data_IF_654956687995
#
_entry.id   IF_654956687995
#
_cell.length_a   1.000
_cell.length_b   1.000
_cell.length_c   1.000
_cell.angle_alpha   90.00
_cell.angle_beta   90.00
_cell.angle_gamma   90.00
#
_symmetry.space_group_name_H-M   'P 1'
#
loop_
_entity.id
_entity.type
_entity.pdbx_description
1 polymer ?
#
# COMPACT_ATOMS: atom_id res chain seq x y z
N UNK A 1 8.46 -22.92 -13.42
CA UNK A 1 10.20 -23.42 -14.37
C UNK A 1 10.75 -22.03 -15.23
N UNK A 2 11.98 -21.40 -14.63
CA UNK A 2 12.61 -20.72 -15.06
C UNK A 2 12.54 -21.17 -17.14
N UNK A 3 12.36 -20.61 -18.04
CA UNK A 3 12.34 -20.68 -19.43
C UNK A 3 13.75 -19.92 -20.10
N UNK A 4 14.68 -20.17 -20.47
CA UNK A 4 15.53 -19.44 -20.90
C UNK A 4 14.73 -19.08 -22.54
N UNK A 5 15.02 -17.66 -22.89
CA UNK A 5 14.15 -17.29 -24.67
C UNK A 5 15.96 -16.85 -24.89
N UNK A 6 15.96 -16.99 -26.16
CA UNK A 6 17.13 -16.41 -27.03
C UNK A 6 16.56 -16.27 -28.67
N UNK A 7 17.38 -14.81 -29.09
CA UNK A 7 16.77 -14.01 -29.97
C UNK A 7 18.28 -13.70 -30.66
N UNK A 8 18.13 -13.89 -31.91
CA UNK A 8 19.11 -13.71 -33.16
C UNK A 8 18.54 -13.69 -34.51
N UNK A 9 19.00 -12.22 -34.72
CA UNK A 9 18.50 -11.65 -36.30
C UNK A 9 19.49 -10.99 -36.81
N UNK A 10 19.22 -10.98 -37.99
CA UNK A 10 20.10 -9.70 -39.11
C UNK A 10 18.58 -8.78 -39.28
N UNK A 11 18.71 -7.90 -39.37
CA UNK A 11 17.68 -6.75 -39.73
C UNK A 11 18.76 -5.55 -40.48
N UNK A 12 18.10 -5.30 -41.55
CA UNK A 12 18.40 -4.03 -42.74
C UNK A 12 18.10 -2.85 -42.32
N UNK A 13 19.47 -2.14 -41.55
CA UNK A 13 19.09 -0.51 -41.36
C UNK A 13 18.63 -0.05 -42.68
N UNK A 14 17.85 1.01 -43.35
CA UNK A 14 17.53 1.99 -43.91
C UNK A 14 17.58 3.23 -43.41
N UNK A 15 18.71 4.33 -44.33
CA UNK A 15 18.85 5.48 -44.12
C UNK A 15 17.57 6.37 -44.85
N UNK A 16 16.96 7.41 -43.89
CA UNK A 16 15.91 7.80 -44.30
C UNK A 16 16.57 9.29 -44.24
N UNK A 17 17.00 10.10 -45.73
CA UNK A 17 17.61 11.39 -45.12
C UNK A 17 18.39 11.84 -46.97
N UNK A 18 17.25 12.74 -47.40
CA UNK A 18 17.49 13.32 -48.29
C UNK A 18 18.52 14.45 -48.72
N UNK A 19 18.74 15.40 -47.75
CA UNK A 19 19.59 16.61 -47.47
C UNK A 19 20.90 16.14 -46.63
N UNK A 20 22.14 17.80 -47.09
CA UNK A 20 22.69 17.90 -46.21
C UNK A 20 22.23 18.10 -44.58
N UNK A 21 22.57 17.09 -43.77
CA UNK A 21 22.69 17.89 -42.26
C UNK A 21 21.77 16.93 -41.35
N UNK A 22 20.50 16.06 -41.71
CA UNK A 22 20.44 15.01 -40.81
C UNK A 22 19.96 13.59 -41.63
N UNK A 23 20.86 12.53 -40.89
CA UNK A 23 20.79 11.50 -41.50
C UNK A 23 20.45 10.60 -40.13
N UNK A 24 18.66 9.75 -40.30
CA UNK A 24 18.56 8.94 -39.37
C UNK A 24 18.00 7.98 -39.66
N UNK A 25 18.44 6.75 -39.40
CA UNK A 25 17.55 5.49 -39.99
C UNK A 25 16.33 5.59 -39.15
N UNK A 26 15.32 4.68 -40.74
CA UNK A 26 14.01 4.33 -40.15
C UNK A 26 13.93 3.33 -38.65
N UNK A 27 13.51 3.45 -37.87
CA UNK A 27 13.22 2.83 -36.58
C UNK A 27 12.97 1.07 -37.12
N UNK A 28 13.78 -0.05 -36.55
CA UNK A 28 13.46 -1.32 -37.17
C UNK A 28 12.97 -2.08 -35.70
N UNK A 29 12.10 -2.35 -36.27
CA UNK A 29 11.54 -3.74 -34.49
C UNK A 29 12.03 -5.39 -35.25
N UNK A 30 12.91 -5.48 -34.00
CA UNK A 30 13.17 -7.05 -34.07
C UNK A 30 12.34 -7.67 -33.00
N UNK A 31 11.70 -8.92 -33.38
CA UNK A 31 10.54 -9.68 -33.30
C UNK A 31 10.94 -11.33 -33.46
N UNK A 32 10.47 -11.81 -32.40
CA UNK A 32 10.76 -13.34 -32.05
C UNK A 32 9.27 -14.14 -31.51
N UNK A 33 9.09 -14.85 -32.24
CA UNK A 33 7.50 -15.12 -31.75
C UNK A 33 7.18 -15.35 -30.02
N UNK A 34 8.11 -16.22 -29.73
CA UNK A 34 8.47 -16.89 -28.41
C UNK A 34 9.20 -15.84 -27.98
N UNK A 35 9.78 -14.54 -28.25
CA UNK A 35 10.44 -13.97 -27.39
C UNK A 35 9.95 -12.72 -26.81
N UNK A 36 10.07 -12.61 -25.08
CA UNK A 36 8.96 -11.55 -24.45
C UNK A 36 8.69 -10.29 -24.90
N UNK A 37 10.08 -9.91 -25.29
CA UNK A 37 10.34 -8.61 -25.56
C UNK A 37 10.18 -8.28 -27.24
N UNK A 38 9.34 -6.64 -27.51
CA UNK A 38 9.72 -5.98 -28.69
C UNK A 38 11.03 -5.26 -28.27
N UNK A 39 11.85 -5.20 -29.59
CA UNK A 39 13.17 -4.44 -29.51
C UNK A 39 13.24 -3.52 -30.48
N UNK A 40 13.32 -2.27 -30.25
CA UNK A 40 13.59 -1.21 -30.81
C UNK A 40 14.88 -0.62 -31.70
N UNK A 41 15.54 -0.77 -32.50
CA UNK A 41 16.53 0.18 -32.94
C UNK A 41 16.13 1.32 -33.87
N UNK A 42 16.62 2.90 -32.94
CA UNK A 42 16.76 4.22 -33.85
C UNK A 42 18.12 4.74 -33.56
N UNK A 43 18.06 5.53 -34.75
CA UNK A 43 19.60 6.89 -34.34
C UNK A 43 19.04 8.01 -33.99
N UNK A 44 19.90 9.23 -33.11
CA UNK A 44 19.72 10.20 -32.78
C UNK A 44 20.12 10.66 -33.65
N UNK A 45 20.10 12.50 -33.62
CA UNK A 45 20.28 13.00 -34.56
C UNK A 45 21.99 12.55 -35.18
N UNK A 46 22.28 12.73 -36.68
CA UNK A 46 23.37 13.13 -37.19
C UNK A 46 24.17 11.09 -37.31
N UNK A 47 23.26 10.26 -36.61
CA UNK A 47 23.38 9.34 -36.45
C UNK A 47 25.06 8.69 -35.50
N UNK A 48 24.93 9.70 -34.70
CA UNK A 48 26.16 10.04 -33.48
C UNK A 48 25.86 8.85 -32.79
N UNK A 49 24.56 8.54 -32.66
CA UNK A 49 23.83 7.46 -31.22
C UNK A 49 23.14 6.79 -31.72
N UNK A 50 23.67 5.28 -31.19
CA UNK A 50 22.48 4.26 -31.64
C UNK A 50 21.95 4.11 -30.59
N UNK A 51 20.41 3.84 -30.29
CA UNK A 51 19.51 3.42 -29.53
C UNK A 51 19.24 2.21 -29.75
N UNK A 52 18.86 1.30 -28.60
CA UNK A 52 18.51 0.06 -28.55
C UNK A 52 16.90 0.32 -27.33
N UNK A 53 15.79 0.54 -27.48
CA UNK A 53 14.55 0.79 -27.05
C UNK A 53 13.98 -0.87 -27.01
N UNK A 54 13.93 -1.47 -25.74
CA UNK A 54 12.99 -2.30 -25.72
C UNK A 54 11.47 -2.57 -24.91
N UNK A 55 10.48 -3.56 -25.01
CA UNK A 55 8.80 -3.13 -24.11
C UNK A 55 8.42 -4.56 -23.92
N UNK A 56 7.76 -4.89 -22.90
CA UNK A 56 7.75 -5.92 -22.77
C UNK A 56 6.30 -6.13 -23.20
N UNK A 57 5.77 -7.43 -24.33
CA UNK A 57 4.97 -7.43 -25.07
C UNK A 57 3.66 -8.38 -23.99
N UNK A 58 3.86 -8.68 -22.94
CA UNK A 58 2.93 -9.08 -22.21
C UNK A 58 3.87 -9.56 -20.81
N UNK A 59 3.22 -9.19 -19.38
CA UNK A 59 3.97 -9.21 -18.09
C UNK A 59 5.04 -10.33 -18.02
N UNK A 60 6.05 -9.85 -17.99
CA UNK A 60 7.12 -10.74 -17.48
C UNK A 60 8.46 -10.92 -16.61
N UNK A 61 8.60 -11.98 -15.98
CA UNK A 61 9.36 -11.90 -14.93
C UNK A 61 11.12 -12.08 -15.50
N UNK A 62 12.04 -11.02 -15.41
CA UNK A 62 13.11 -11.47 -15.59
C UNK A 62 14.04 -11.48 -14.65
N UNK A 63 14.85 -12.97 -14.76
CA UNK A 63 15.66 -13.32 -13.44
C UNK A 63 17.49 -12.48 -14.05
N UNK A 64 17.60 -12.65 -15.13
CA UNK A 64 18.64 -12.41 -15.66
C UNK A 64 18.69 -11.90 -17.34
N UNK A 65 19.41 -10.94 -17.73
CA UNK A 65 19.33 -10.93 -19.27
C UNK A 65 20.13 -10.58 -19.61
N UNK A 66 20.41 -9.90 -21.48
CA UNK A 66 20.95 -8.82 -22.14
C UNK A 66 20.37 -9.01 -23.54
N UNK A 67 20.90 -7.86 -23.91
CA UNK A 67 20.95 -7.09 -25.50
C UNK A 67 21.69 -6.88 -25.59
N UNK A 68 22.47 -7.65 -26.58
CA UNK A 68 23.68 -6.92 -27.62
C UNK A 68 23.20 -6.60 -29.56
N UNK A 69 23.88 -5.13 -29.43
CA UNK A 69 23.38 -4.65 -31.20
C UNK A 69 24.99 -4.78 -31.82
N UNK A 70 24.67 -5.33 -32.38
CA UNK A 70 26.40 -5.35 -33.64
C UNK A 70 25.73 -4.27 -34.80
N UNK A 71 26.48 -3.37 -35.49
CA UNK A 71 26.50 -2.54 -36.67
C UNK A 71 27.44 -3.18 -37.66
N UNK A 72 27.36 -3.74 -38.76
CA UNK A 72 28.52 -4.17 -39.58
C UNK A 72 29.42 -5.03 -39.22
N UNK A 73 29.18 -5.79 -38.12
CA UNK A 73 30.04 -6.54 -37.42
C UNK A 73 30.79 -5.66 -36.12
N UNK A 74 30.46 -4.15 -36.26
CA UNK A 74 31.07 -3.64 -34.50
C UNK A 74 30.22 -3.67 -33.36
N UNK A 75 30.60 -3.52 -32.64
CA UNK A 75 29.58 -4.14 -31.46
C UNK A 75 29.57 -2.18 -31.31
N UNK A 76 28.32 -2.24 -30.83
CA UNK A 76 27.74 -0.81 -30.72
C UNK A 76 26.69 -0.51 -29.16
N UNK A 77 25.84 -1.39 -28.98
CA UNK A 77 24.99 -1.32 -27.90
C UNK A 77 25.00 -2.33 -27.19
N UNK A 78 25.17 -2.79 -25.67
CA UNK A 78 24.54 -3.70 -24.80
C UNK A 78 23.93 -2.96 -23.68
N UNK A 79 22.79 -3.49 -23.44
CA UNK A 79 21.64 -3.31 -22.47
C UNK A 79 22.02 -4.37 -21.06
N UNK A 80 22.15 -4.50 -19.91
CA UNK A 80 21.97 -5.38 -19.19
C UNK A 80 20.82 -5.34 -18.72
N UNK A 81 19.79 -6.57 -18.40
CA UNK A 81 18.44 -6.21 -17.78
C UNK A 81 18.41 -6.51 -16.53
N UNK A 82 18.33 -5.78 -15.82
CA UNK A 82 17.64 -5.87 -14.06
C UNK A 82 17.05 -6.89 -14.10
N UNK A 83 17.08 -7.88 -12.88
CA UNK A 83 16.22 -8.84 -12.39
C UNK A 83 14.77 -7.67 -12.22
N UNK A 84 13.92 -8.82 -12.34
CA UNK A 84 12.88 -7.23 -12.04
C UNK A 84 11.53 -7.77 -12.69
N UNK A 85 9.99 -7.55 -12.56
CA UNK A 85 8.88 -7.90 -13.46
C UNK A 85 8.37 -6.31 -14.22
N UNK A 86 8.50 -6.77 -15.56
CA UNK A 86 8.03 -6.18 -16.54
C UNK A 86 6.30 -6.22 -16.61
N UNK A 87 5.45 -5.28 -16.54
CA UNK A 87 3.88 -5.15 -16.86
C UNK A 87 4.95 -5.32 -19.03
N UNK A 88 3.07 -5.89 -19.31
CA UNK A 88 3.35 -4.87 -20.46
C UNK A 88 2.64 -3.72 -21.07
N UNK A 89 4.27 -3.18 -22.42
CA UNK A 89 4.50 -2.11 -22.08
C UNK A 89 5.37 -1.08 -21.79
N UNK A 90 5.77 -1.74 -20.60
CA UNK A 90 7.20 -1.96 -19.69
C UNK A 90 8.19 -1.51 -20.30
N UNK A 91 9.41 -0.86 -20.76
CA UNK A 91 10.49 -0.78 -21.32
C UNK A 91 11.57 0.16 -20.81
N UNK A 92 12.63 -0.15 -21.67
CA UNK A 92 13.46 0.55 -21.20
C UNK A 92 14.47 0.74 -22.46
N UNK A 93 15.43 2.01 -22.88
CA UNK A 93 16.36 2.41 -23.76
C UNK A 93 17.83 2.46 -23.40
N UNK A 94 18.75 1.95 -24.07
CA UNK A 94 20.31 2.46 -23.97
C UNK A 94 20.24 3.07 -25.34
N UNK A 95 21.06 4.22 -24.82
CA UNK A 95 21.97 5.08 -26.31
C UNK A 95 23.30 4.80 -25.74
N UNK A 96 24.20 4.35 -26.99
CA UNK A 96 25.28 4.51 -27.33
C UNK A 96 26.10 5.50 -28.50
N UNK A 97 27.15 6.08 -27.97
CA UNK A 97 27.64 6.67 -28.82
C UNK A 97 28.42 5.95 -30.42
N UNK A 98 28.33 6.55 -31.10
CA UNK A 98 28.11 5.47 -32.52
C UNK A 98 28.75 6.19 -33.88
N UNK A 99 29.91 6.19 -34.32
CA UNK A 99 30.63 6.61 -35.72
C UNK A 99 30.47 5.91 -36.99
N UNK A 100 29.45 6.44 -37.56
CA UNK A 100 29.76 5.75 -39.02
C UNK A 100 30.98 6.31 -40.03
N UNK A 101 32.14 5.81 -39.59
CA UNK A 101 33.65 6.41 -40.42
C UNK A 101 33.34 6.44 -41.87
N UNK A 102 32.52 5.15 -42.48
CA UNK A 102 32.68 4.84 -43.50
C UNK A 102 31.79 5.88 -45.09
N UNK A 103 31.56 7.04 -44.25
CA UNK A 103 30.79 8.16 -45.21
C UNK A 103 29.47 7.69 -46.36
N UNK A 104 29.50 6.18 -45.80
CA UNK A 104 28.63 5.86 -47.59
C UNK A 104 27.26 5.61 -46.98
N UNK A 105 26.42 6.73 -47.29
CA UNK A 105 24.53 6.90 -47.23
C UNK A 105 24.23 5.63 -47.57
N UNK A 106 24.54 4.46 -47.42
CA UNK A 106 23.58 2.76 -48.03
C UNK A 106 23.08 2.19 -46.93
N UNK A 107 22.19 1.60 -47.39
CA UNK A 107 21.42 0.45 -46.22
C UNK A 107 22.85 -0.40 -45.71
N UNK A 108 22.79 -1.19 -44.85
CA UNK A 108 23.48 -2.14 -44.31
C UNK A 108 22.90 -2.85 -43.24
N UNK A 109 23.57 -3.90 -42.66
CA UNK A 109 23.01 -5.01 -42.14
C UNK A 109 23.77 -5.12 -40.38
N UNK A 110 22.27 -4.65 -39.74
CA UNK A 110 22.55 -4.88 -38.36
C UNK A 110 22.37 -6.39 -37.79
N UNK A 111 23.09 -6.86 -36.67
CA UNK A 111 22.84 -8.20 -35.98
C UNK A 111 22.23 -7.98 -34.48
N UNK A 112 21.19 -8.15 -34.06
CA UNK A 112 20.75 -8.34 -32.74
C UNK A 112 20.50 -9.28 -32.01
N UNK A 113 21.19 -9.83 -31.01
CA UNK A 113 21.83 -11.04 -29.97
C UNK A 113 20.94 -10.30 -28.71
N UNK A 114 20.08 -11.47 -28.67
CA UNK A 114 19.49 -11.46 -26.80
C UNK A 114 19.50 -12.22 -26.39
N UNK A 115 19.37 -12.72 -25.35
CA UNK A 115 19.29 -13.83 -24.41
C UNK A 115 18.59 -13.42 -22.94
N UNK A 116 17.55 -13.78 -22.69
CA UNK A 116 16.96 -13.97 -21.38
C UNK A 116 16.51 -15.01 -20.85
N UNK A 117 16.70 -14.88 -19.60
CA UNK A 117 15.87 -16.25 -18.55
C UNK A 117 15.12 -15.51 -18.08
N UNK A 118 13.62 -15.94 -18.36
CA UNK A 118 12.35 -15.09 -17.89
C UNK A 118 11.21 -16.66 -17.69
N UNK A 119 10.36 -16.26 -16.25
CA UNK A 119 9.38 -17.01 -16.22
C UNK A 119 8.44 -17.07 -16.70
N UNK A 120 7.58 -17.21 -17.85
CA UNK A 120 6.35 -16.92 -18.39
C UNK A 120 5.80 -16.55 -17.24
N UNK A 121 5.07 -15.20 -17.17
CA UNK A 121 4.17 -14.85 -15.93
C UNK A 121 2.78 -15.79 -15.93
N UNK A 122 2.93 -16.65 -14.89
CA UNK A 122 2.44 -17.27 -14.40
C UNK A 122 0.88 -15.92 -13.37
N UNK A 123 -0.42 -15.69 -13.65
CA UNK A 123 -0.63 -14.66 -13.92
C UNK A 123 -0.28 -13.79 -12.18
N UNK A 124 0.86 -12.87 -12.23
CA UNK A 124 1.90 -12.60 -11.01
C UNK A 124 0.68 -12.14 -9.92
N UNK A 125 -0.15 -11.47 -10.45
CA UNK A 125 -1.65 -11.28 -9.67
C UNK A 125 -2.32 -12.15 -9.20
N UNK A 126 -2.75 -13.29 -9.78
CA UNK A 126 -3.29 -14.36 -9.15
C UNK A 126 -1.98 -14.98 -7.91
N UNK A 127 -0.84 -15.60 -8.80
CA UNK A 127 0.25 -15.77 -7.53
C UNK A 127 0.06 -14.90 -6.13
N UNK A 128 0.22 -13.28 -6.28
CA UNK A 128 0.59 -12.27 -5.58
C UNK A 128 -0.93 -12.48 -4.91
N UNK A 129 -1.79 -12.22 -5.03
CA UNK A 129 -3.39 -12.99 -4.58
C UNK A 129 -3.12 -13.78 -3.84
N UNK A 130 -2.62 -15.44 -4.27
CA UNK A 130 -2.85 -16.40 -3.87
C UNK A 130 -1.56 -16.61 -2.51
N UNK A 131 -0.76 -15.69 -2.52
CA UNK A 131 0.26 -15.38 -1.11
C UNK A 131 -0.73 -14.65 -0.23
N UNK A 132 -0.91 -13.06 -0.72
CA UNK A 132 -2.05 -12.81 0.05
C UNK A 132 -3.10 -13.53 0.71
N UNK A 133 -3.60 -14.37 0.15
CA UNK A 133 -4.67 -14.91 0.86
C UNK A 133 -4.14 -16.38 1.82
N UNK A 134 -3.18 -16.72 1.97
CA UNK A 134 -2.37 -17.69 2.84
C UNK A 134 -1.63 -17.07 4.19
N UNK A 135 -1.46 -15.41 3.45
CA UNK A 135 -0.96 -14.77 4.43
C UNK A 135 -2.45 -14.08 5.85
N UNK A 136 -3.03 -13.80 4.70
CA UNK A 136 -4.41 -13.54 5.51
C UNK A 136 -4.68 -14.23 6.45
N UNK A 137 -4.95 -15.74 5.91
CA UNK A 137 -5.32 -16.93 6.69
C UNK A 137 -4.52 -17.31 7.97
N UNK A 138 -3.36 -17.01 7.79
CA UNK A 138 -2.47 -17.43 8.43
C UNK A 138 -2.60 -15.72 9.67
N UNK A 139 -2.60 -15.63 9.63
CA UNK A 139 -2.93 -14.01 10.67
C UNK A 139 -4.23 -14.22 11.47
N UNK A 140 -5.13 -14.59 10.34
CA UNK A 140 -6.24 -15.17 11.27
C UNK A 140 -6.33 -16.08 12.08
N UNK A 141 -5.90 -17.37 11.94
CA UNK A 141 -5.55 -18.31 12.92
C UNK A 141 -4.42 -17.67 14.30
N UNK A 142 -3.17 -17.31 13.55
CA UNK A 142 -2.34 -16.98 14.62
C UNK A 142 -3.48 -15.46 15.71
N UNK A 143 -4.13 -15.01 15.23
CA UNK A 143 -4.77 -14.26 16.05
C UNK A 143 -5.98 -14.67 17.00
N UNK A 144 -6.10 -15.89 16.64
CA UNK A 144 -7.17 -16.68 16.96
C UNK A 144 -7.02 -17.82 18.27
N UNK A 145 -5.83 -18.03 17.80
CA UNK A 145 -5.46 -19.16 18.83
C UNK A 145 -4.13 -19.32 20.08
N UNK A 146 -3.78 -19.65 21.18
CA UNK A 146 -3.02 -19.12 22.28
C UNK A 146 -1.79 -19.91 21.93
N UNK A 147 -1.61 -21.00 21.70
CA UNK A 147 -0.34 -21.47 21.29
C UNK A 147 0.03 -21.25 19.43
N UNK A 148 1.21 -20.76 19.39
CA UNK A 148 2.72 -20.81 20.06
C UNK A 148 2.54 -18.70 20.50
N UNK A 149 1.64 -18.10 20.70
CA UNK A 149 1.09 -16.98 21.37
C UNK A 149 1.21 -16.65 22.62
N UNK A 150 1.93 -15.82 23.28
CA UNK A 150 2.21 -15.85 24.95
C UNK A 150 1.67 -14.29 25.21
N UNK A 151 0.92 -13.55 24.13
CA UNK A 151 0.23 -11.81 25.04
C UNK A 151 -1.37 -12.44 24.27
N UNK A 152 -2.06 -12.05 25.55
CA UNK A 152 -3.41 -11.82 24.80
C UNK A 152 -4.10 -9.73 24.86
N UNK A 153 -4.32 -9.38 23.82
CA UNK A 153 -5.31 -8.94 23.88
C UNK A 153 -6.68 -8.41 24.18
N UNK A 154 -7.23 -8.18 25.58
CA UNK A 154 -8.50 -8.30 26.18
C UNK A 154 -9.41 -7.30 25.43
N UNK A 155 -10.68 -7.23 25.04
CA UNK A 155 -11.42 -6.14 24.92
C UNK A 155 -12.37 -6.65 25.79
N UNK A 156 -12.73 -5.76 27.20
CA UNK A 156 -13.55 -5.86 28.01
C UNK A 156 -15.06 -5.76 27.11
N UNK A 157 -15.30 -4.44 26.34
CA UNK A 157 -16.65 -4.09 26.16
C UNK A 157 -17.06 -5.19 25.07
N UNK A 158 -16.48 -5.88 24.26
CA UNK A 158 -16.49 -6.83 23.41
C UNK A 158 -16.49 -8.26 23.88
N UNK A 159 -15.91 -8.65 24.80
CA UNK A 159 -15.70 -9.50 25.73
C UNK A 159 -15.08 -10.66 24.55
N UNK A 160 -14.35 -9.69 23.49
CA UNK A 160 -13.17 -10.68 22.83
C UNK A 160 -11.58 -10.68 23.15
N UNK A 161 -10.82 -11.59 22.45
CA UNK A 161 -9.11 -11.62 22.81
C UNK A 161 -8.70 -11.93 21.21
N UNK A 162 -7.67 -11.39 21.37
CA UNK A 162 -6.65 -11.40 19.96
C UNK A 162 -5.32 -11.91 20.87
N UNK A 163 -4.73 -13.08 20.23
CA UNK A 163 -3.70 -13.40 20.48
C UNK A 163 -2.47 -13.15 19.69
N UNK A 164 -1.27 -13.13 20.27
CA UNK A 164 -0.05 -12.27 19.46
C UNK A 164 1.30 -13.14 20.80
N UNK A 165 2.34 -12.86 19.82
CA UNK A 165 3.32 -13.34 20.40
C UNK A 165 4.23 -11.93 20.87
N UNK A 166 4.77 -11.93 22.35
CA UNK A 166 5.58 -10.49 22.47
C UNK A 166 6.71 -10.30 21.52
N UNK A 167 7.57 -11.14 21.21
CA UNK A 167 8.45 -10.94 20.18
C UNK A 167 8.07 -10.82 19.05
N UNK A 168 6.76 -10.92 18.38
CA UNK A 168 5.83 -10.11 17.49
C UNK A 168 5.42 -8.53 17.58
N UNK A 169 5.10 -8.47 18.98
CA UNK A 169 4.41 -7.36 19.03
C UNK A 169 5.85 -5.83 19.37
N UNK A 170 6.59 -6.82 19.91
CA UNK A 170 7.86 -5.52 20.38
C UNK A 170 8.98 -5.48 19.26
N UNK A 171 8.95 -6.40 18.06
CA UNK A 171 9.63 -6.06 16.99
C UNK A 171 8.87 -4.90 15.99
N UNK A 172 7.50 -4.39 16.21
CA UNK A 172 7.05 -3.65 15.84
C UNK A 172 6.40 -2.56 16.14
N UNK A 173 6.57 -2.06 17.53
CA UNK A 173 5.99 -1.53 18.33
C UNK A 173 6.66 -1.04 19.72
N UNK A 174 7.44 -0.23 19.78
CA UNK A 174 8.22 0.27 20.76
C UNK A 174 7.98 0.59 21.98
N UNK A 175 6.65 1.18 21.65
CA UNK A 175 5.37 0.89 22.89
C UNK A 175 4.65 -0.59 23.73
N UNK A 176 4.75 -1.10 22.75
CA UNK A 176 4.54 -2.90 23.03
C UNK A 176 6.15 -3.41 23.85
N UNK A 177 7.02 -2.78 23.52
CA UNK A 177 8.35 -3.02 24.09
C UNK A 177 8.46 -2.32 25.43
N UNK A 178 8.31 -1.49 25.63
CA UNK A 178 7.70 -0.83 27.28
C UNK A 178 7.08 -1.57 27.70
N UNK A 179 5.82 -1.51 27.50
CA UNK A 179 4.62 -2.19 28.04
C UNK A 179 5.00 -3.75 28.90
N UNK A 180 5.78 -4.36 27.83
CA UNK A 180 5.64 -6.21 28.17
C UNK A 180 7.25 -6.05 28.99
N UNK A 181 7.95 -5.61 28.93
CA UNK A 181 9.31 -5.48 29.34
C UNK A 181 9.68 -4.95 30.58
N UNK A 182 8.52 -3.40 30.89
CA UNK A 182 9.38 -2.64 31.92
C UNK A 182 7.81 -3.82 33.38
N UNK A 183 8.20 -3.05 34.76
CA UNK A 183 7.66 -3.18 35.51
C UNK A 183 5.71 -2.83 35.40
N UNK A 184 5.26 -2.81 34.44
CA UNK A 184 3.93 -2.12 34.17
C UNK A 184 2.87 -3.86 34.94
N UNK A 185 1.60 -3.49 34.91
CA UNK A 185 0.86 -4.60 34.85
C UNK A 185 0.70 -5.63 34.45
N UNK A 186 0.72 -5.51 33.39
CA UNK A 186 0.80 -5.81 31.40
C UNK A 186 2.35 -7.27 31.56
N UNK A 187 2.96 -6.71 32.04
CA UNK A 187 4.14 -7.53 31.90
C UNK A 187 3.94 -8.80 32.92
N UNK A 188 3.20 -8.39 33.90
CA UNK A 188 2.63 -10.04 34.69
C UNK A 188 2.27 -11.18 34.13
N UNK A 189 2.93 -12.25 33.89
CA UNK A 189 2.49 -13.61 33.57
C UNK A 189 0.95 -14.34 34.46
N UNK A 190 0.35 -14.64 33.26
CA UNK A 190 -1.07 -15.00 34.02
C UNK A 190 -1.11 -16.56 33.08
N UNK A 191 -2.05 -17.08 34.22
CA UNK A 191 -2.34 -18.50 34.08
C UNK A 191 -3.85 -18.87 33.60
N UNK A 192 -4.86 -17.93 33.95
CA UNK A 192 -6.44 -17.94 33.68
C UNK A 192 -6.72 -16.28 33.11
N UNK A 193 -8.11 -16.81 32.50
CA UNK A 193 -8.45 -15.55 31.95
C UNK A 193 -9.58 -14.93 33.12
N UNK A 194 -9.50 -15.18 34.22
CA UNK A 194 -10.05 -14.64 35.25
C UNK A 194 -10.56 -13.37 35.48
N UNK A 195 -11.43 -12.74 35.29
CA UNK A 195 -11.61 -11.30 35.59
C UNK A 195 -11.51 -10.20 34.24
N UNK A 196 -10.97 -11.08 33.18
CA UNK A 196 -9.85 -9.87 32.42
C UNK A 196 -11.69 -9.13 31.19
N UNK A 197 -12.93 -9.84 31.74
CA UNK A 197 -13.47 -8.74 30.86
C UNK A 197 -14.44 -7.59 32.15
N UNK A 198 -14.15 -8.02 33.43
CA UNK A 198 -14.52 -6.49 34.18
C UNK A 198 -13.98 -5.40 34.03
N UNK A 199 -14.99 -4.79 33.53
CA UNK A 199 -14.57 -3.35 33.32
C UNK A 199 -14.00 -2.86 34.32
N UNK A 200 -13.15 -1.58 34.43
CA UNK A 200 -13.16 -1.22 35.77
C UNK A 200 -14.50 -0.18 35.81
N UNK A 201 -15.22 0.02 37.15
CA UNK A 201 -16.29 0.87 37.46
C UNK A 201 -16.11 2.19 36.22
N UNK A 202 -17.86 1.72 35.66
CA UNK A 202 -17.96 2.78 34.60
C UNK A 202 -17.61 4.58 35.18
N UNK A 203 -16.19 5.48 34.75
CA UNK A 203 -16.21 5.93 34.97
C UNK A 203 -17.29 6.74 34.14
N UNK A 204 -18.15 7.87 34.09
CA UNK A 204 -19.25 8.16 33.52
C UNK A 204 -19.04 8.78 32.77
N UNK A 205 -17.88 8.75 32.21
CA UNK A 205 -17.33 9.77 30.78
C UNK A 205 -17.69 8.53 29.66
N UNK A 206 -17.98 9.45 28.49
CA UNK A 206 -18.03 8.61 27.59
C UNK A 206 -16.88 8.22 26.78
N UNK A 207 -16.74 7.11 26.72
CA UNK A 207 -15.38 6.77 25.51
C UNK A 207 -14.81 8.46 24.93
N UNK A 208 -13.90 8.73 25.40
CA UNK A 208 -13.04 9.76 24.56
C UNK A 208 -13.08 10.09 22.95
N UNK A 209 -12.99 9.02 22.45
CA UNK A 209 -13.42 8.90 21.00
C UNK A 209 -14.59 7.95 20.51
N UNK A 210 -14.81 8.56 19.30
CA UNK A 210 -15.88 7.47 18.74
C UNK A 210 -15.48 6.55 18.06
N UNK A 211 -14.87 5.57 18.42
CA UNK A 211 -14.27 4.82 17.34
C UNK A 211 -15.72 4.09 16.35
N UNK A 212 -15.22 4.63 14.70
CA UNK A 212 -16.31 4.32 13.98
C UNK A 212 -16.41 2.73 13.76
N UNK A 213 -15.96 2.02 14.12
CA UNK A 213 -15.56 0.74 14.30
C UNK A 213 -16.12 -0.10 15.17
N UNK A 214 -16.82 0.86 16.17
CA UNK A 214 -17.44 -0.16 17.73
C UNK A 214 -19.08 -0.22 17.37
N UNK A 215 -19.91 0.02 15.89
CA UNK A 215 -20.99 -0.27 15.32
C UNK A 215 -20.59 -1.66 14.31
N UNK A 216 -19.87 -1.98 14.33
CA UNK A 216 -18.85 -3.26 12.99
C UNK A 216 -19.24 -4.18 14.42
N UNK A 217 -18.40 -4.04 15.89
CA UNK A 217 -18.50 -4.97 16.67
C UNK A 217 -19.29 -5.45 17.63
N UNK A 218 -20.46 -4.56 17.22
CA UNK A 218 -22.05 -4.48 17.99
C UNK A 218 -22.93 -5.07 17.28
N UNK A 219 -22.61 -5.03 15.97
CA UNK A 219 -23.13 -5.62 14.79
C UNK A 219 -23.56 -7.24 14.76
N UNK A 220 -21.60 -7.68 15.22
CA UNK A 220 -21.21 -8.97 14.85
C UNK A 220 -21.52 -9.94 16.07
N UNK A 221 -22.42 -9.55 17.13
CA UNK A 221 -22.33 -10.03 18.60
C UNK A 221 -23.37 -11.22 18.60
N UNK A 222 -23.47 -11.89 16.97
CA UNK A 222 -24.40 -13.16 17.08
C UNK A 222 -23.83 -14.18 17.11
N UNK A 223 -22.37 -14.50 16.96
CA UNK A 223 -22.03 -15.87 17.51
C UNK A 223 -20.99 -15.39 18.65
N UNK A 224 -21.57 -15.33 19.94
CA UNK A 224 -20.56 -15.77 21.25
C UNK A 224 -19.80 -17.15 21.39
N UNK A 225 -18.92 -17.30 20.99
CA UNK A 225 -18.10 -18.33 20.75
C UNK A 225 -18.07 -18.49 21.92
N UNK A 226 -17.87 -19.98 23.24
CA UNK A 226 -17.85 -19.84 24.53
C UNK A 226 -16.46 -19.61 24.69
N UNK A 227 -15.80 -18.81 25.13
CA UNK A 227 -14.51 -18.59 25.64
C UNK A 227 -13.95 -19.57 26.30
N UNK A 228 -12.77 -19.91 26.01
CA UNK A 228 -12.46 -21.20 26.83
C UNK A 228 -12.17 -20.70 27.91
N UNK A 229 -11.95 -20.84 29.46
CA UNK A 229 -11.39 -20.04 30.37
C UNK A 229 -10.39 -21.11 30.80
N UNK A 230 -10.25 -21.73 30.19
CA UNK A 230 -8.61 -22.51 30.39
C UNK A 230 -8.28 -22.16 29.63
N UNK A 231 -6.30 -21.47 29.73
CA UNK A 231 -5.44 -21.16 28.75
C UNK A 231 -4.72 -22.57 28.64
N UNK A 232 -4.48 -22.41 27.51
CA UNK A 232 -3.46 -23.64 27.40
C UNK A 232 -1.61 -23.70 27.99
N UNK A 233 -1.28 -22.38 28.10
CA UNK A 233 0.26 -22.09 28.42
C UNK A 233 0.10 -20.92 29.26
N UNK A 234 1.31 -20.49 30.08
CA UNK A 234 1.12 -18.84 30.55
C UNK A 234 1.29 -17.99 29.27
N UNK A 235 1.07 -16.69 29.39
CA UNK A 235 0.34 -15.44 28.83
C UNK A 235 0.63 -14.33 30.09
N UNK A 236 1.06 -13.29 29.42
CA UNK A 236 0.69 -11.60 29.52
C UNK A 236 -0.72 -10.97 29.03
N UNK A 237 -1.17 -10.10 29.72
CA UNK A 237 -1.98 -9.69 29.22
C UNK A 237 -2.47 -8.03 28.84
N UNK A 238 -2.99 -7.46 28.38
CA UNK A 238 -2.86 -5.97 28.08
C UNK A 238 -4.81 -5.66 27.29
N UNK A 239 -5.16 -5.08 28.75
CA UNK A 239 -6.31 -4.73 28.78
C UNK A 239 -6.35 -3.85 27.49
N UNK A 240 -7.17 -4.18 26.37
CA UNK A 240 -7.61 -2.42 25.50
C UNK A 240 -8.86 -2.29 25.92
N UNK A 241 -8.65 -0.63 26.41
CA UNK A 241 -10.18 -0.01 26.47
C UNK A 241 -10.50 1.18 25.63
N UNK A 242 -9.75 1.71 24.27
CA UNK A 242 -9.39 2.87 23.85
C UNK A 242 -9.96 2.40 22.43
N UNK A 243 -9.76 1.49 21.90
CA UNK A 243 -10.04 1.06 20.40
C UNK A 243 -10.81 -0.33 20.60
N UNK A 244 -11.35 -0.47 19.04
CA UNK A 244 -12.16 -1.68 18.96
C UNK A 244 -11.36 -2.86 18.57
N UNK A 245 -12.36 -3.82 18.42
CA UNK A 245 -11.48 -5.30 18.19
C UNK A 245 -11.16 -5.54 16.91
N UNK A 246 -12.23 -5.10 16.30
CA UNK A 246 -12.02 -5.14 14.62
C UNK A 246 -10.94 -3.97 13.96
N UNK A 247 -10.47 -2.82 14.85
CA UNK A 247 -9.54 -2.28 14.72
C UNK A 247 -8.25 -2.57 14.86
N UNK A 248 -7.42 -3.62 15.96
CA UNK A 248 -6.48 -4.11 16.45
C UNK A 248 -6.80 -5.32 15.62
N UNK A 249 -7.24 -6.43 15.08
CA UNK A 249 -7.12 -7.18 14.72
C UNK A 249 -6.93 -6.91 13.05
N UNK A 250 -7.21 -5.43 12.16
CA UNK A 250 -6.83 -5.21 10.99
C UNK A 250 -5.00 -5.20 10.77
N UNK A 251 -4.98 -4.06 12.24
CA UNK A 251 -3.50 -3.51 12.27
C UNK A 251 -2.22 -5.13 12.27
N UNK A 252 -2.79 -5.96 13.59
CA UNK A 252 -2.38 -7.29 13.47
C UNK A 252 -2.18 -8.14 12.32
N UNK A 253 -3.58 -7.88 11.40
CA UNK A 253 -3.42 -8.73 10.21
C UNK A 253 -2.28 -7.96 9.27
N UNK A 254 -2.48 -6.41 9.06
CA UNK A 254 -1.46 -5.86 8.25
C UNK A 254 -0.27 -6.02 9.06
N UNK A 255 0.62 -5.75 10.08
CA UNK A 255 1.87 -6.78 10.39
C UNK A 255 2.31 -7.48 10.24
N UNK A 256 1.84 -8.41 10.04
CA UNK A 256 1.83 -10.05 9.86
C UNK A 256 1.85 -10.21 8.42
N UNK A 257 1.20 -9.72 7.46
CA UNK A 257 1.28 -9.64 6.28
C UNK A 257 1.60 -8.84 5.31
N UNK A 258 1.74 -7.48 5.77
CA UNK A 258 2.18 -6.13 5.24
C UNK A 258 1.03 -5.83 4.05
N UNK A 259 -0.27 -6.44 4.07
CA UNK A 259 -1.31 -6.18 3.20
C UNK A 259 -2.54 -4.82 3.82
N UNK A 260 -2.80 -4.63 2.79
CA UNK A 260 -3.21 -3.15 2.76
C UNK A 260 -4.88 -3.61 2.13
N UNK A 261 -5.05 -4.29 1.52
CA UNK A 261 -6.10 -5.04 0.60
C UNK A 261 -7.49 -5.59 1.74
N UNK A 262 -8.79 -5.52 1.32
CA UNK A 262 -9.44 -6.55 1.59
C UNK A 262 -9.33 -7.65 1.02
N UNK A 263 -9.66 -8.53 1.89
CA UNK A 263 -9.29 -10.00 1.45
C UNK A 263 -10.21 -10.93 2.28
N UNK A 264 -11.25 -12.18 1.99
CA UNK A 264 -12.38 -12.82 2.84
C UNK A 264 -11.74 -13.68 3.61
N UNK A 265 -10.45 -13.32 4.16
CA UNK A 265 -10.28 -14.17 4.87
C UNK A 265 -8.99 -13.20 6.41
N UNK A 266 -9.28 -12.09 5.59
CA UNK A 266 -9.27 -10.83 6.83
C UNK A 266 -9.91 -10.63 7.65
N UNK A 267 -9.93 -10.61 9.14
CA UNK A 267 -10.63 -9.26 9.74
C UNK A 267 -11.23 -8.18 8.71
N UNK A 268 -12.45 -8.34 9.19
CA UNK A 268 -13.95 -7.09 8.74
C UNK A 268 -12.60 -5.64 8.44
N UNK A 269 -12.86 -5.41 7.02
CA UNK A 269 -12.47 -3.82 7.11
C UNK A 269 -12.71 -2.75 8.71
N UNK A 270 -11.41 -2.23 8.47
CA UNK A 270 -11.93 -1.49 9.86
C UNK A 270 -11.93 0.12 9.31
N UNK A 271 -12.51 0.73 9.63
CA UNK A 271 -12.45 2.19 9.73
C UNK A 271 -11.27 2.98 9.38
N UNK A 272 -11.12 3.70 8.41
CA UNK A 272 -9.25 4.07 7.83
C UNK A 272 -9.26 5.24 9.06
N UNK A 273 -10.09 5.73 9.35
CA UNK A 273 -9.47 6.66 10.63
C UNK A 273 -9.47 5.90 12.02
N UNK A 274 -10.05 5.08 12.45
CA UNK A 274 -9.86 4.46 13.25
C UNK A 274 -7.95 3.54 13.43
N UNK A 275 -7.96 3.24 12.30
CA UNK A 275 -6.46 2.04 12.38
C UNK A 275 -5.50 3.40 11.93
N UNK A 276 -5.83 4.51 11.22
CA UNK A 276 -5.02 6.01 11.23
C UNK A 276 -4.61 6.00 13.06
N UNK A 277 -5.24 6.45 13.80
CA UNK A 277 -5.28 6.47 15.30
C UNK A 277 -4.61 5.36 15.87
N UNK A 278 -4.78 4.37 15.88
CA UNK A 278 -4.40 3.20 16.24
C UNK A 278 -2.95 3.00 15.95
N UNK A 279 -2.38 3.00 14.57
CA UNK A 279 -1.40 2.83 13.92
C UNK A 279 -0.36 4.18 14.44
N UNK A 280 -0.38 5.49 14.33
CA UNK A 280 -0.39 6.60 15.04
C UNK A 280 0.67 6.41 16.95
N UNK A 281 -0.85 6.08 17.26
CA UNK A 281 -0.40 5.43 18.88
C UNK A 281 0.67 4.75 19.07
N UNK A 282 0.46 3.40 18.11
CA UNK A 282 1.60 2.32 18.32
C UNK A 282 2.67 3.05 17.78
N UNK A 283 3.38 4.22 17.05
CA UNK A 283 4.16 4.49 16.23
C UNK A 283 4.70 3.71 14.97
N UNK A 284 3.33 3.33 14.45
CA UNK A 284 3.54 2.44 13.02
C UNK A 284 3.33 3.21 11.65
N UNK A 285 4.28 4.33 11.84
CA UNK A 285 4.19 5.59 10.35
C UNK A 285 3.47 5.03 9.38
N UNK A 286 4.09 3.44 8.47
CA UNK A 286 3.94 3.25 7.28
C UNK A 286 2.06 3.39 7.30
N UNK A 287 1.80 2.20 8.44
CA UNK A 287 0.40 1.76 8.37
C UNK A 287 -0.38 3.21 8.96
N UNK A 288 0.12 4.10 9.38
CA UNK A 288 -0.56 5.64 9.36
C UNK A 288 -0.19 6.32 8.09
N UNK A 289 0.25 6.49 7.52
CA UNK A 289 0.46 6.68 6.09
C UNK A 289 -0.82 6.33 5.20
N UNK A 290 -0.72 4.78 5.18
CA UNK A 290 -1.25 4.05 4.09
C UNK A 290 -2.81 4.37 4.34
N UNK A 291 -3.16 4.25 5.91
CA UNK A 291 -4.44 4.72 6.47
C UNK A 291 -5.09 6.07 5.86
N UNK A 292 -4.06 7.31 6.02
CA UNK A 292 -4.26 8.45 5.95
C UNK A 292 -5.12 8.52 4.57
N UNK A 293 -3.97 8.24 3.33
CA UNK A 293 -4.41 7.97 1.93
C UNK A 293 -5.31 7.15 1.70
N UNK A 294 -5.61 6.02 2.61
CA UNK A 294 -6.84 5.45 2.43
C UNK A 294 -8.24 6.48 2.87
N UNK A 295 -7.98 7.31 3.46
CA UNK A 295 -9.29 7.84 4.41
C UNK A 295 -9.53 8.92 3.13
N UNK A 296 -8.15 9.71 2.97
CA UNK A 296 -8.44 10.65 1.88
C UNK A 296 -9.39 10.19 0.24
N UNK A 297 -8.99 9.11 0.05
CA UNK A 297 -9.83 8.16 -1.49
C UNK A 297 -10.75 8.21 -0.80
N UNK A 298 -11.90 8.47 0.36
CA UNK A 298 -12.78 8.29 0.30
C UNK A 298 -14.03 9.60 0.94
N UNK A 299 -13.25 10.28 0.70
CA UNK A 299 -13.51 11.81 0.74
C UNK A 299 -14.47 12.03 -0.37
N UNK A 300 -16.02 12.61 -0.32
CA UNK A 300 -16.84 12.60 -1.01
C UNK A 300 -17.46 14.08 -0.56
N UNK A 301 -18.28 15.14 -1.22
CA UNK A 301 -18.89 16.09 -1.14
C UNK A 301 -20.02 15.99 0.31
N UNK A 302 -20.63 14.25 -0.13
CA UNK A 302 -21.59 13.81 0.67
C UNK A 302 -21.39 13.50 2.12
N UNK A 303 -20.10 13.48 2.67
CA UNK A 303 -19.48 12.72 3.91
C UNK A 303 -18.56 13.79 4.35
N UNK A 304 -17.79 14.81 3.45
CA UNK A 304 -16.51 15.64 3.89
C UNK A 304 -16.66 16.71 5.00
N UNK A 305 -18.47 17.41 5.39
CA UNK A 305 -18.80 17.98 6.29
C UNK A 305 -18.50 16.99 7.75
N UNK A 306 -19.06 15.72 7.69
CA UNK A 306 -18.97 15.11 8.77
C UNK A 306 -17.98 14.61 9.10
N UNK A 307 -16.61 14.71 8.56
CA UNK A 307 -15.58 14.09 8.49
C UNK A 307 -15.09 15.45 9.31
N UNK A 308 -15.08 16.57 8.91
CA UNK A 308 -14.64 18.18 9.37
C UNK A 308 -15.06 17.91 10.59
N UNK A 309 -16.51 17.76 11.12
CA UNK A 309 -16.84 18.25 12.29
C UNK A 309 -16.48 16.90 12.83
N UNK A 310 -15.89 15.65 12.75
CA UNK A 310 -15.52 14.80 13.79
C UNK A 310 -14.54 14.82 14.50
N UNK A 311 -14.85 13.91 15.84
CA UNK A 311 -14.17 14.68 16.86
C UNK A 311 -12.46 14.13 16.22
N UNK A 312 -12.25 12.89 15.99
CA UNK A 312 -11.15 12.73 15.20
C UNK A 312 -9.62 13.60 14.14
N UNK A 313 -11.10 14.06 13.65
CA UNK A 313 -10.02 15.01 12.52
C UNK A 313 -9.81 16.21 13.69
N UNK A 314 -10.88 16.57 14.47
CA UNK A 314 -10.33 17.90 15.07
C UNK A 314 -9.16 17.34 16.27
N UNK A 315 -9.26 16.02 16.68
CA UNK A 315 -7.93 16.00 17.29
C UNK A 315 -6.92 15.48 16.90
N UNK A 316 -6.32 15.25 15.76
CA UNK A 316 -5.48 14.26 14.81
C UNK A 316 -4.87 15.88 13.61
N UNK A 317 -3.99 16.34 13.86
CA UNK A 317 -3.90 17.55 12.85
C UNK A 317 -3.66 16.95 11.34
N UNK A 318 -2.91 15.51 10.92
CA UNK A 318 -2.89 15.80 9.76
C UNK A 318 -4.21 14.63 8.85
N UNK A 319 -4.89 14.54 9.91
CA UNK A 319 -6.74 13.89 9.25
C UNK A 319 -7.37 15.35 8.99
N UNK A 320 -6.77 16.36 9.82
CA UNK A 320 -7.61 17.56 9.90
C UNK A 320 -7.95 17.84 8.71
N UNK A 321 -6.20 18.41 7.99
CA UNK A 321 -5.46 18.81 7.21
C UNK A 321 -5.61 18.18 5.84
N UNK A 322 -5.92 17.00 5.67
CA UNK A 322 -6.50 16.17 4.45
C UNK A 322 -7.73 16.65 4.07
N UNK A 323 -9.16 16.68 5.56
CA UNK A 323 -10.32 16.85 5.18
C UNK A 323 -10.17 18.39 4.67
N UNK A 324 -9.91 19.52 5.48
CA UNK A 324 -9.93 20.82 5.44
C UNK A 324 -9.50 20.68 3.74
N UNK A 325 -8.33 20.12 3.48
CA UNK A 325 -7.92 20.72 2.37
C UNK A 325 -8.77 19.99 0.89
N UNK A 326 -9.52 19.31 0.96
CA UNK A 326 -10.29 18.63 0.20
C UNK A 326 -11.62 19.39 0.45
N UNK A 327 -12.25 19.84 1.66
CA UNK A 327 -13.61 20.86 1.69
C UNK A 327 -12.56 22.27 0.99
N UNK A 328 -12.09 22.77 1.38
CA UNK A 328 -11.45 24.30 0.65
C UNK A 328 -11.49 23.89 -1.13
N UNK A 329 -10.94 22.82 -1.26
CA UNK A 329 -11.24 22.62 -3.11
C UNK A 329 -12.35 22.68 -3.46
N UNK A 330 -13.60 21.62 -2.99
CA UNK A 330 -14.89 21.46 -3.17
C UNK A 330 -16.08 22.07 -2.84
N UNK A 331 -15.61 23.21 -1.84
CA UNK A 331 -16.81 24.28 -1.18
C UNK A 331 -17.87 24.13 -1.50
N UNK A 332 -18.34 24.50 -2.89
CA UNK A 332 -19.65 24.89 -3.37
C UNK A 332 -20.43 23.40 -3.51
N UNK A 333 -19.66 22.69 -3.72
CA UNK A 333 -20.79 21.14 -3.44
C UNK A 333 -20.53 20.41 -2.12
N UNK A 334 -19.78 20.79 -1.20
CA UNK A 334 -19.95 20.38 0.16
C UNK A 334 -20.86 21.31 1.00
N UNK A 335 -21.11 22.48 0.66
CA UNK A 335 -22.24 23.16 1.20
C UNK A 335 -23.50 23.17 0.80
N UNK A 336 -23.89 22.56 0.00
CA UNK A 336 -24.89 22.07 -0.99
C UNK A 336 -25.23 20.96 0.03
N UNK A 337 -24.16 19.99 0.52
CA UNK A 337 -24.64 19.03 0.94
C UNK A 337 -25.72 18.52 2.16
N UNK A 338 -26.24 17.75 2.67
CA UNK A 338 -27.39 17.19 3.22
C UNK A 338 -26.35 16.91 4.47
N UNK A 339 -25.20 16.52 4.54
CA UNK A 339 -24.03 16.41 5.81
C UNK A 339 -23.28 18.13 6.04
N UNK A 340 -23.24 19.07 5.46
CA UNK A 340 -23.32 20.08 5.89
C UNK A 340 -24.38 20.72 6.54
N UNK A 341 -25.90 20.40 6.19
CA UNK A 341 -27.16 21.28 6.54
C UNK A 341 -27.14 20.55 8.10
N UNK A 342 -26.84 18.93 8.29
CA UNK A 342 -26.33 18.83 9.57
C UNK A 342 -25.59 18.93 10.60
N UNK A 343 -24.42 19.05 10.21
CA UNK A 343 -23.33 20.07 11.02
C UNK A 343 -24.02 21.20 11.08
N UNK A 344 -24.38 22.20 10.84
CA UNK A 344 -24.98 23.50 11.36
C UNK A 344 -26.04 23.05 12.15
N UNK A 345 -27.34 22.29 11.70
CA UNK A 345 -28.30 22.24 12.98
C UNK A 345 -27.08 21.52 14.21
N UNK A 346 -25.85 20.82 13.84
CA UNK A 346 -25.51 20.54 15.49
C UNK A 346 -24.43 21.42 16.36
N UNK A 347 -23.99 22.87 15.25
CA UNK A 347 -23.62 23.54 16.05
C UNK A 347 -24.28 24.63 16.84
N UNK A 348 -25.82 24.64 15.82
CA UNK A 348 -26.65 25.65 16.55
C UNK A 348 -27.13 24.63 17.79
N UNK A 349 -27.17 23.62 17.70
CA UNK A 349 -27.77 23.09 19.04
C UNK A 349 -26.38 22.68 20.22
N UNK A 350 -25.23 23.29 19.52
CA UNK A 350 -24.21 23.20 20.43
C UNK A 350 -23.61 21.58 20.86
N UNK A 351 -23.71 20.96 20.08
CA UNK A 351 -23.96 19.79 19.54
C UNK A 351 -22.27 19.15 19.21
N UNK A 352 -21.28 19.71 18.31
CA UNK A 352 -20.52 19.94 17.98
C UNK A 352 -19.05 19.81 18.91
N UNK A 353 -17.74 18.88 18.64
CA UNK A 353 -16.57 18.68 19.07
C UNK A 353 -16.06 20.23 19.63
N UNK A 354 -15.50 19.93 21.49
CA UNK A 354 -15.25 22.00 22.11
C UNK A 354 -14.10 22.12 21.09
N UNK A 355 -13.45 21.09 20.36
CA UNK A 355 -11.82 21.08 19.88
C UNK A 355 -12.17 21.58 18.32
N UNK A 356 -13.38 21.62 17.55
CA UNK A 356 -13.85 21.89 16.38
C UNK A 356 -13.72 23.35 16.02
N UNK A 357 -13.83 24.61 16.87
CA UNK A 357 -13.44 25.67 17.16
C UNK A 357 -12.17 25.96 16.62
N UNK A 358 -11.22 24.87 16.61
CA UNK A 358 -9.85 25.23 16.38
C UNK A 358 -10.00 24.71 14.37
N UNK A 359 -11.12 23.97 13.64
CA UNK A 359 -11.12 23.56 12.52
C UNK A 359 -11.77 24.64 12.19
N UNK A 360 -13.03 25.04 12.40
CA UNK A 360 -13.80 26.02 12.05
C UNK A 360 -12.42 27.48 11.47
N UNK A 361 -11.94 28.01 12.71
CA UNK A 361 -10.88 28.92 11.93
C UNK A 361 -9.57 28.81 11.04
N UNK A 362 -9.77 27.56 11.12
CA UNK A 362 -8.59 27.16 9.99
C UNK A 362 -9.09 27.38 8.58
N UNK A 363 -10.82 26.53 8.54
CA UNK A 363 -11.37 26.96 7.78
C UNK A 363 -11.50 27.93 7.04
N UNK A 364 -11.97 28.96 7.92
CA UNK A 364 -12.58 30.23 7.56
C UNK A 364 -11.11 30.68 6.77
N UNK A 365 -9.89 30.62 7.42
CA UNK A 365 -8.17 30.90 7.00
C UNK A 365 -8.29 30.85 5.28
N UNK A 366 -8.09 29.61 5.14
CA UNK A 366 -8.33 28.62 4.12
C UNK A 366 -8.97 29.09 3.04
N UNK A 367 -10.18 29.41 3.04
CA UNK A 367 -11.36 29.53 2.10
C UNK A 367 -11.06 31.03 2.00
N UNK A 368 -10.77 32.00 3.40
CA UNK A 368 -10.18 33.58 2.49
C UNK A 368 -8.94 33.31 1.53
N UNK A 369 -8.16 32.57 1.73
CA UNK A 369 -7.04 32.57 1.09
C UNK A 369 -7.38 31.71 -0.47
N UNK A 370 -8.24 31.38 -0.47
CA UNK A 370 -8.55 30.92 -2.25
C UNK A 370 -9.50 31.68 -2.77
N UNK A 371 -10.32 33.25 -2.36
CA UNK A 371 -10.33 34.17 -3.05
C UNK A 371 -9.71 35.21 -3.59
#
# INVERSE_FOLDING_TARGET
>A
MAKEYRLSQIVTLVWTGSGFGSSDFRPVEVQANDFPLLIRLSTGHNARTATAAWSAKESVTISQGWIKVHIRGSFVVQANLQPGHLQKGDGAEVKSAWSNNTGTRSSFNGAVEATLTARASSDVGAQLADERQAAAGLANRSMSEQVPNDVALAFPRNQRILWSSEAFLVANSSLFETLLQSEFKEAVVRNNLNGVFQLPEPTTADPPFDDSDGETDVSKLLKRGKTRRNTLAPFKLIQVTDSCFVTYAAVLAWLTSRLVKQHPQLPIPASPKSVYRLAHYLGLEQLATLALENFESQLTPKNAAYELSSRLACCYPQLRDVVLAYVVENWDKVVESSAWGVMEKDADEGKLPAEFGKTALLLAKALKAKK
#
